data_IF_427111341424
#
_entry.id   IF_427111341424
#
_cell.length_a   1.000
_cell.length_b   1.000
_cell.length_c   1.000
_cell.angle_alpha   90.00
_cell.angle_beta   90.00
_cell.angle_gamma   90.00
#
_symmetry.space_group_name_H-M   'P 1'
#
loop_
_entity.id
_entity.type
_entity.pdbx_description
1 polymer ?
#
# COMPACT_ATOMS: atom_id res chain seq x y z
N UNK A 1 -67.16 -9.81 -29.89
CA UNK A 1 -66.55 -8.80 -29.63
C UNK A 1 -65.42 -9.57 -28.62
N UNK A 2 -63.90 -9.76 -29.73
CA UNK A 2 -63.04 -10.31 -29.20
C UNK A 2 -62.07 -9.04 -29.20
N UNK A 3 -61.69 -8.71 -27.94
CA UNK A 3 -60.40 -7.50 -28.16
C UNK A 3 -59.81 -8.13 -27.13
N UNK A 4 -59.19 -9.30 -27.33
CA UNK A 4 -57.66 -9.80 -26.64
C UNK A 4 -56.56 -8.79 -27.07
N UNK A 5 -56.48 -7.85 -25.69
CA UNK A 5 -54.67 -7.18 -25.81
C UNK A 5 -54.03 -7.51 -24.86
N UNK A 6 -53.08 -8.32 -25.73
CA UNK A 6 -51.66 -8.56 -25.60
C UNK A 6 -51.26 -7.11 -25.73
N UNK A 7 -50.33 -6.48 -24.98
CA UNK A 7 -49.12 -5.69 -24.44
C UNK A 7 -48.46 -5.33 -23.34
N UNK A 8 -47.26 -5.54 -24.06
CA UNK A 8 -46.60 -6.41 -22.96
C UNK A 8 -45.38 -5.01 -22.07
N UNK A 9 -45.43 -4.38 -21.63
CA UNK A 9 -44.88 -2.85 -21.06
C UNK A 9 -43.09 -3.97 -20.78
N UNK A 10 -42.60 -4.07 -21.48
CA UNK A 10 -41.17 -4.80 -21.19
C UNK A 10 -40.20 -3.43 -20.96
N UNK A 11 -39.96 -2.78 -19.51
CA UNK A 11 -38.90 -1.99 -19.88
C UNK A 11 -38.04 -2.15 -18.44
N UNK A 12 -36.85 -2.75 -18.90
CA UNK A 12 -35.63 -3.56 -18.09
C UNK A 12 -35.05 -2.56 -17.76
N UNK A 13 -34.74 -2.77 -16.12
CA UNK A 13 -33.40 -2.01 -15.72
C UNK A 13 -32.38 -2.68 -15.49
N UNK A 14 -31.87 -1.75 -16.38
CA UNK A 14 -30.14 -2.00 -16.98
C UNK A 14 -29.21 -0.69 -17.73
N UNK A 15 -29.21 -0.07 -16.60
CA UNK A 15 -28.21 1.07 -16.79
C UNK A 15 -27.56 1.45 -14.93
N UNK A 16 -28.33 1.08 -14.15
CA UNK A 16 -27.62 1.55 -12.98
C UNK A 16 -26.33 1.39 -12.98
N UNK A 17 -25.54 0.07 -12.96
CA UNK A 17 -24.06 0.21 -13.57
C UNK A 17 -23.08 0.83 -14.07
N UNK A 18 -23.76 1.62 -15.27
CA UNK A 18 -22.68 2.24 -16.38
C UNK A 18 -22.66 3.64 -15.45
N UNK A 19 -23.99 4.15 -15.05
CA UNK A 19 -23.64 5.67 -14.61
C UNK A 19 -22.83 6.12 -13.49
N UNK A 20 -22.88 4.57 -12.59
CA UNK A 20 -21.87 4.97 -11.37
C UNK A 20 -20.49 4.62 -11.47
N UNK A 21 -20.19 3.67 -12.76
CA UNK A 21 -18.75 3.59 -12.97
C UNK A 21 -18.39 4.87 -13.89
N UNK A 22 -18.98 5.63 -14.18
CA UNK A 22 -18.64 7.10 -14.78
C UNK A 22 -18.91 7.87 -14.36
N UNK A 23 -19.52 7.81 -13.28
CA UNK A 23 -19.16 8.87 -11.99
C UNK A 23 -17.98 8.81 -11.30
N UNK A 24 -17.47 7.55 -10.59
CA UNK A 24 -16.31 6.84 -10.05
C UNK A 24 -15.06 7.45 -10.91
N UNK A 25 -15.34 7.46 -12.28
CA UNK A 25 -13.95 7.16 -13.28
C UNK A 25 -13.98 9.05 -13.55
N UNK A 26 -14.82 9.76 -13.27
CA UNK A 26 -14.58 11.25 -13.17
C UNK A 26 -14.21 11.77 -12.22
N UNK A 27 -14.61 11.23 -10.72
CA UNK A 27 -13.96 11.73 -9.80
C UNK A 27 -12.65 11.41 -9.44
N UNK A 28 -12.19 10.56 -9.40
CA UNK A 28 -10.69 9.41 -10.04
C UNK A 28 -9.99 10.60 -11.06
N UNK A 29 -10.77 10.46 -12.10
CA UNK A 29 -9.91 11.38 -13.12
C UNK A 29 -9.60 13.13 -12.70
N UNK A 30 -10.51 13.54 -12.07
CA UNK A 30 -10.23 15.12 -11.12
C UNK A 30 -9.07 14.89 -9.96
N UNK A 31 -9.13 13.87 -9.23
CA UNK A 31 -7.91 13.92 -8.15
C UNK A 31 -6.67 13.68 -8.97
N UNK A 32 -6.89 12.67 -9.76
CA UNK A 32 -5.34 12.77 -11.07
C UNK A 32 -4.87 13.57 -11.31
N UNK A 33 -5.57 14.78 -12.03
CA UNK A 33 -5.87 15.60 -12.50
C UNK A 33 -5.01 16.72 -12.02
N UNK A 34 -5.61 16.78 -10.34
CA UNK A 34 -4.94 17.80 -9.47
C UNK A 34 -3.34 17.17 -8.95
N UNK A 35 -3.55 15.52 -8.70
CA UNK A 35 -1.97 15.08 -7.93
C UNK A 35 -1.04 14.99 -8.98
N UNK A 36 -1.71 14.71 -10.83
CA UNK A 36 -0.16 14.91 -10.94
C UNK A 36 0.31 16.53 -11.55
N UNK A 37 -0.82 17.47 -11.76
CA UNK A 37 -0.08 19.26 -11.92
C UNK A 37 0.63 19.47 -10.86
N UNK A 38 0.15 18.99 -9.20
CA UNK A 38 1.50 19.45 -8.14
C UNK A 38 1.98 18.57 -7.94
N UNK A 39 2.09 17.42 -8.33
CA UNK A 39 3.37 16.54 -7.85
C UNK A 39 4.28 16.71 -9.40
N UNK A 40 4.03 17.29 -10.46
CA UNK A 40 5.36 17.29 -11.22
C UNK A 40 6.30 18.37 -10.67
N UNK A 41 5.69 19.59 -10.59
CA UNK A 41 6.53 20.49 -9.71
C UNK A 41 7.47 19.89 -8.25
N UNK A 42 6.54 19.19 -7.48
CA UNK A 42 7.53 18.64 -6.52
C UNK A 42 8.43 17.38 -6.60
N UNK A 43 8.11 16.86 -7.85
CA UNK A 43 9.08 15.15 -7.99
C UNK A 43 10.36 16.09 -8.74
N UNK A 44 10.41 17.20 -9.22
CA UNK A 44 11.16 18.21 -10.71
C UNK A 44 12.40 18.32 -9.19
N UNK A 45 11.64 18.85 -8.18
CA UNK A 45 12.96 19.62 -7.25
C UNK A 45 12.88 18.81 -6.22
N UNK A 46 12.57 17.60 -6.12
CA UNK A 46 12.80 16.46 -5.26
C UNK A 46 14.01 15.67 -5.53
N UNK A 47 13.50 15.14 -7.58
CA UNK A 47 14.93 14.29 -8.11
C UNK A 47 16.25 15.07 -7.91
N UNK A 48 16.55 16.43 -8.01
CA UNK A 48 17.84 16.83 -8.02
C UNK A 48 18.23 17.18 -6.78
N UNK A 49 17.78 17.25 -5.87
CA UNK A 49 18.21 17.01 -4.01
C UNK A 49 17.97 15.82 -3.75
N UNK A 50 17.63 14.51 -4.33
CA UNK A 50 17.10 13.20 -3.75
C UNK A 50 18.45 12.42 -4.38
N UNK A 51 18.56 12.76 -5.98
CA UNK A 51 20.23 12.25 -6.58
C UNK A 51 21.55 12.17 -6.10
N UNK A 52 21.97 13.77 -5.21
CA UNK A 52 23.34 13.45 -4.75
C UNK A 52 23.06 12.95 -3.54
N UNK A 53 21.81 13.06 -2.30
CA UNK A 53 22.29 12.38 -1.32
C UNK A 53 21.76 10.63 -1.73
N UNK A 54 21.13 10.09 -2.50
CA UNK A 54 20.94 8.76 -2.47
C UNK A 54 22.31 7.91 -3.53
N UNK A 55 22.68 8.86 -4.00
CA UNK A 55 24.25 8.05 -4.73
C UNK A 55 25.32 8.19 -3.76
N UNK A 56 25.16 8.70 -2.59
CA UNK A 56 25.78 8.63 -1.10
C UNK A 56 25.61 7.84 -0.54
N UNK A 57 24.72 7.35 -0.36
CA UNK A 57 23.81 6.16 0.55
C UNK A 57 23.75 4.89 -0.29
N UNK A 58 23.60 4.74 -1.39
CA UNK A 58 23.42 3.91 -2.23
C UNK A 58 24.21 2.13 -1.58
N UNK A 59 24.85 2.47 -1.55
CA UNK A 59 26.29 1.13 -1.37
C UNK A 59 25.41 0.73 -0.15
N UNK A 60 24.92 1.30 1.12
CA UNK A 60 24.56 0.78 2.04
C UNK A 60 23.18 0.45 2.00
N UNK A 61 21.97 0.69 1.02
CA UNK A 61 20.87 0.18 0.53
C UNK A 61 21.06 -0.84 -0.66
N UNK A 62 22.37 -0.84 -1.30
CA UNK A 62 22.31 -2.14 -1.91
C UNK A 62 23.22 -3.26 -1.18
N UNK A 63 23.72 -3.36 -0.03
CA UNK A 63 24.21 -4.17 0.69
C UNK A 63 22.55 -4.53 1.90
N UNK A 64 22.04 -4.06 2.39
CA UNK A 64 20.82 -4.34 2.95
C UNK A 64 20.36 -5.07 2.20
N UNK A 65 19.46 -4.81 1.09
CA UNK A 65 18.83 -5.56 -0.07
C UNK A 65 19.20 -7.35 -0.21
N UNK A 66 20.64 -7.10 -0.19
CA UNK A 66 21.78 -8.19 -0.65
C UNK A 66 21.82 -9.42 0.11
N UNK A 67 21.59 -8.55 1.47
CA UNK A 67 21.90 -9.19 2.74
C UNK A 67 20.58 -10.10 2.98
N UNK A 68 19.17 -9.52 2.56
CA UNK A 68 18.12 -9.84 2.96
C UNK A 68 17.65 -10.82 1.80
N UNK A 69 18.03 -11.29 0.41
CA UNK A 69 18.62 -11.87 -0.06
C UNK A 69 18.70 -12.56 -0.28
N UNK A 70 20.46 -12.89 0.67
CA UNK A 70 20.84 -14.10 1.28
C UNK A 70 20.21 -14.78 2.43
N UNK A 71 19.47 -13.90 3.46
CA UNK A 71 19.23 -14.28 4.36
C UNK A 71 17.98 -15.33 3.88
N UNK A 72 17.02 -14.72 2.73
CA UNK A 72 16.07 -15.48 2.46
C UNK A 72 16.04 -16.71 1.83
N UNK A 73 17.68 -16.69 0.67
CA UNK A 73 17.90 -17.85 0.12
C UNK A 73 18.22 -19.14 0.98
N UNK A 74 19.09 -18.68 2.21
CA UNK A 74 19.36 -19.67 2.90
C UNK A 74 18.23 -19.87 3.79
N UNK A 75 16.91 -18.89 4.38
CA UNK A 75 15.79 -19.49 4.70
C UNK A 75 15.11 -20.99 3.63
N UNK A 76 15.27 -20.71 2.28
CA UNK A 76 14.61 -21.27 1.31
C UNK A 76 15.10 -22.95 1.52
N UNK A 77 16.70 -22.89 1.98
CA UNK A 77 17.20 -24.25 1.98
C UNK A 77 16.16 -25.33 3.27
N UNK A 78 15.58 -24.75 4.26
CA UNK A 78 14.82 -25.23 4.57
C UNK A 78 13.34 -25.73 4.16
N UNK A 79 12.50 -25.39 3.10
CA UNK A 79 11.52 -25.66 2.53
C UNK A 79 11.65 -26.73 1.35
N UNK A 80 13.04 -27.63 1.34
CA UNK A 80 12.86 -28.34 0.59
C UNK A 80 11.29 -29.83 0.23
N UNK A 81 10.64 -29.91 1.15
CA UNK A 81 9.26 -30.61 1.14
C UNK A 81 8.44 -29.56 0.31
N UNK A 82 8.34 -28.44 -0.14
CA UNK A 82 7.60 -27.88 -1.13
C UNK A 82 7.98 -27.06 -2.40
N UNK A 83 8.39 -27.44 -3.36
CA UNK A 83 9.29 -27.42 -4.46
C UNK A 83 8.04 -25.70 -5.58
N UNK A 84 6.63 -25.62 -4.68
CA UNK A 84 6.34 -24.60 -5.29
C UNK A 84 6.48 -23.01 -4.22
N UNK A 85 7.03 -23.60 -3.01
CA UNK A 85 6.84 -22.34 -2.06
C UNK A 85 8.82 -22.23 -2.26
N UNK A 86 9.64 -22.93 -2.68
CA UNK A 86 10.83 -22.63 -2.79
C UNK A 86 11.07 -21.77 -4.46
N UNK A 87 10.31 -22.08 -5.36
CA UNK A 87 10.38 -21.68 -6.50
C UNK A 87 9.50 -19.89 -6.44
N UNK A 88 9.10 -19.84 -5.51
CA UNK A 88 8.67 -18.43 -5.04
C UNK A 88 9.50 -17.96 -4.34
N UNK A 89 10.37 -18.38 -3.26
CA UNK A 89 11.25 -17.51 -2.78
C UNK A 89 12.50 -17.42 -3.71
N UNK A 90 12.92 -18.47 -4.48
CA UNK A 90 14.14 -18.39 -5.21
C UNK A 90 14.19 -17.02 -6.23
N UNK A 91 12.76 -16.85 -6.67
CA UNK A 91 12.14 -15.85 -7.78
C UNK A 91 12.39 -14.71 -7.15
N UNK A 92 11.94 -14.53 -5.65
CA UNK A 92 12.28 -13.42 -4.80
C UNK A 92 13.04 -12.74 -4.53
N UNK A 93 13.85 -13.93 -4.16
CA UNK A 93 15.50 -13.73 -3.74
C UNK A 93 16.45 -13.01 -4.98
N UNK A 94 16.01 -13.75 -6.36
CA UNK A 94 16.91 -13.06 -7.25
C UNK A 94 16.40 -11.96 -7.76
N UNK A 95 15.26 -11.78 -7.62
CA UNK A 95 14.48 -10.55 -7.94
C UNK A 95 15.07 -9.24 -6.83
N UNK A 96 15.19 -9.48 -5.74
CA UNK A 96 15.99 -8.85 -4.84
C UNK A 96 17.73 -8.49 -4.97
N UNK A 97 18.67 -9.39 -5.45
CA UNK A 97 19.93 -9.68 -6.07
C UNK A 97 20.10 -8.78 -7.31
N UNK A 98 18.82 -8.80 -8.05
CA UNK A 98 18.93 -7.54 -9.49
C UNK A 98 18.36 -6.23 -8.83
N UNK A 99 17.62 -6.26 -7.75
CA UNK A 99 17.71 -4.88 -7.18
C UNK A 99 18.87 -4.60 -6.59
N UNK A 100 19.31 -5.25 -5.97
CA UNK A 100 20.88 -4.86 -5.34
C UNK A 100 22.01 -4.32 -6.15
N UNK A 101 22.21 -5.13 -7.05
CA UNK A 101 23.06 -4.68 -8.22
C UNK A 101 22.79 -3.10 -9.20
N UNK A 102 21.33 -3.42 -9.45
CA UNK A 102 20.62 -2.15 -9.91
C UNK A 102 20.93 -0.89 -9.11
N UNK A 103 20.83 -1.10 -8.21
CA UNK A 103 20.96 0.23 -6.80
C UNK A 103 22.46 0.62 -6.92
N UNK A 104 23.14 -0.06 -7.00
CA UNK A 104 24.72 -0.35 -6.78
C UNK A 104 25.13 0.30 -7.77
N UNK A 105 25.20 -0.12 -9.31
CA UNK A 105 25.89 0.27 -10.37
C UNK A 105 24.80 1.68 -11.16
N UNK A 106 23.85 1.53 -10.95
CA UNK A 106 22.96 2.71 -11.38
C UNK A 106 22.75 4.13 -10.68
N UNK A 107 22.86 5.17 -11.56
CA UNK A 107 22.00 6.53 -10.85
C UNK A 107 20.35 6.69 -10.64
N UNK A 108 20.16 6.62 -9.25
CA UNK A 108 18.87 7.56 -8.98
C UNK A 108 17.89 7.77 -10.31
N UNK A 109 18.60 8.60 -11.54
CA UNK A 109 18.02 8.85 -12.47
C UNK A 109 17.85 8.21 -13.86
N UNK A 110 18.83 6.77 -13.62
CA UNK A 110 18.44 5.65 -14.59
C UNK A 110 17.30 4.79 -14.15
N UNK A 111 17.11 4.78 -12.29
CA UNK A 111 16.22 3.97 -12.36
C UNK A 111 15.04 4.51 -12.03
N UNK A 112 14.84 5.68 -12.23
CA UNK A 112 13.46 6.46 -12.47
C UNK A 112 13.32 6.15 -13.79
N UNK A 113 14.16 6.58 -15.11
CA UNK A 113 13.32 6.47 -16.38
C UNK A 113 13.29 4.81 -16.49
N UNK A 114 13.86 3.68 -15.92
CA UNK A 114 13.52 2.23 -15.98
C UNK A 114 12.26 1.67 -15.06
N UNK A 115 11.81 2.91 -14.12
CA UNK A 115 10.25 2.87 -13.42
C UNK A 115 9.10 3.48 -14.64
N UNK A 116 9.57 4.16 -15.14
CA UNK A 116 8.63 5.30 -16.40
C UNK A 116 8.53 3.74 -17.57
N UNK A 117 9.38 2.97 -17.87
CA UNK A 117 9.02 1.94 -19.21
C UNK A 117 8.47 0.87 -18.37
N UNK A 118 8.33 0.20 -16.91
CA UNK A 118 7.82 -0.52 -16.56
C UNK A 118 6.04 -0.13 -16.11
N UNK A 119 5.85 0.90 -16.03
CA UNK A 119 4.42 1.30 -15.89
C UNK A 119 3.76 1.07 -16.71
N UNK A 120 4.42 1.61 -18.50
CA UNK A 120 4.07 1.74 -19.52
C UNK A 120 4.13 0.28 -20.20
N UNK A 121 4.50 -1.07 -19.66
CA UNK A 121 4.26 -2.11 -20.37
C UNK A 121 3.94 -2.97 -19.42
N UNK A 122 3.80 -3.24 -17.57
CA UNK A 122 3.03 -3.98 -17.25
C UNK A 122 2.24 -2.66 -15.79
N UNK A 123 1.03 -2.42 -16.38
CA UNK A 123 0.46 -1.29 -15.55
C UNK A 123 -0.56 -2.15 -14.58
N UNK A 124 -0.66 -3.06 -14.77
CA UNK A 124 -1.75 -4.15 -14.17
C UNK A 124 -0.53 -4.33 -12.38
N UNK A 125 0.73 -4.52 -12.75
CA UNK A 125 2.15 -5.32 -11.95
C UNK A 125 2.48 -3.75 -10.81
N UNK A 126 2.47 -2.74 -11.66
CA UNK A 126 3.18 -1.38 -11.21
C UNK A 126 1.47 -0.82 -10.34
N UNK A 127 0.18 -1.06 -10.78
CA UNK A 127 -1.14 -0.05 -9.81
C UNK A 127 -1.12 -1.46 -8.97
N UNK A 128 -0.61 -2.70 -8.96
CA UNK A 128 -0.84 -3.89 -7.41
C UNK A 128 0.37 -3.29 -6.42
N UNK A 129 1.43 -2.48 -7.05
CA UNK A 129 2.67 -2.69 -6.10
C UNK A 129 2.29 -1.36 -5.18
N UNK A 130 1.48 -0.31 -6.57
CA UNK A 130 1.52 1.00 -5.90
C UNK A 130 0.24 0.92 -4.66
N UNK A 131 -0.63 0.13 -5.23
CA UNK A 131 -2.00 -0.06 -3.67
C UNK A 131 -1.39 -0.72 -2.68
N UNK A 132 -0.64 -1.86 -2.57
CA UNK A 132 0.26 -2.52 -1.66
C UNK A 132 0.86 -1.77 -1.16
N UNK A 133 1.99 -0.82 -1.88
CA UNK A 133 2.71 0.37 -0.82
C UNK A 133 1.40 1.51 -0.05
N UNK A 134 0.67 2.11 -0.71
CA UNK A 134 -0.50 2.84 0.06
C UNK A 134 -0.92 2.55 1.52
N UNK A 135 -1.60 0.76 0.85
CA UNK A 135 -1.94 0.28 2.11
C UNK A 135 -0.89 -0.01 3.74
N UNK A 136 0.32 -0.22 3.00
CA UNK A 136 1.06 -0.80 4.15
C UNK A 136 1.99 1.03 4.58
N UNK A 137 1.76 1.70 3.93
CA UNK A 137 1.66 3.18 4.57
C UNK A 137 0.68 3.77 5.30
N UNK A 138 -0.55 3.39 4.86
CA UNK A 138 -1.86 3.67 5.81
C UNK A 138 -2.22 2.44 6.95
N UNK A 139 -1.45 1.30 6.58
CA UNK A 139 -1.82 0.82 8.38
C UNK A 139 -0.47 1.16 9.02
N UNK A 140 0.31 1.35 8.65
CA UNK A 140 1.89 2.25 9.49
C UNK A 140 1.10 3.31 10.38
N UNK A 141 0.68 4.13 9.44
CA UNK A 141 0.40 5.35 10.08
C UNK A 141 -1.32 5.43 11.36
N UNK A 142 -1.39 4.10 10.30
CA UNK A 142 -2.95 3.58 11.48
C UNK A 142 -2.33 3.35 12.91
N UNK A 143 -1.49 2.02 12.56
CA UNK A 143 -0.92 1.32 13.53
C UNK A 143 -0.25 2.26 15.03
N UNK A 144 0.57 3.38 13.99
CA UNK A 144 1.45 4.33 15.32
C UNK A 144 0.12 5.12 15.92
N UNK A 145 -0.66 5.48 15.69
CA UNK A 145 -1.98 6.74 15.95
C UNK A 145 -2.68 5.33 17.10
N UNK A 146 -2.52 4.52 17.15
CA UNK A 146 -3.35 3.14 18.05
C UNK A 146 -2.64 3.12 19.72
N UNK A 147 -1.10 3.44 19.37
CA UNK A 147 -0.19 3.37 20.81
C UNK A 147 -0.78 4.40 21.76
N UNK A 148 -1.24 5.88 21.16
CA UNK A 148 -1.56 7.02 21.85
C UNK A 148 -2.84 6.73 22.76
N UNK A 149 -4.05 5.46 22.50
CA UNK A 149 -5.36 5.89 23.20
C UNK A 149 -5.40 4.72 24.18
N UNK A 150 -4.05 3.69 24.75
CA UNK A 150 -4.15 2.88 25.65
C UNK A 150 -3.89 3.28 26.83
N UNK A 151 -3.01 4.91 26.92
CA UNK A 151 -3.38 5.44 28.44
C UNK A 151 -4.40 5.96 29.27
N UNK A 152 -5.55 6.05 28.94
CA UNK A 152 -6.51 6.70 29.48
C UNK A 152 -8.22 6.29 30.03
N UNK A 153 -7.95 4.54 29.73
CA UNK A 153 -8.84 3.89 30.17
C UNK A 153 -8.36 3.15 31.71
N UNK A 154 -7.52 3.10 32.08
CA UNK A 154 -6.89 2.72 33.57
C UNK A 154 -7.05 3.86 34.82
N UNK A 155 -7.38 4.33 34.47
CA UNK A 155 -7.74 5.63 35.51
C UNK A 155 -9.83 5.61 35.42
N UNK A 156 -10.44 4.99 35.44
CA UNK A 156 -11.94 5.54 35.78
C UNK A 156 -12.29 4.14 36.36
N UNK A 157 -11.46 3.47 37.02
CA UNK A 157 -11.69 2.51 37.67
C UNK A 157 -11.29 2.58 39.48
N UNK A 158 -11.81 3.66 40.04
CA UNK A 158 -11.36 3.81 41.38
C UNK A 158 -12.90 3.41 42.39
N UNK A 159 -13.23 2.48 42.97
CA UNK A 159 -14.21 2.42 43.67
C UNK A 159 -14.01 3.11 44.42
N UNK A 160 -15.02 3.98 44.64
CA UNK A 160 -15.77 5.19 45.74
C UNK A 160 -15.33 4.28 47.42
N UNK A 161 -14.30 3.86 47.63
CA UNK A 161 -14.53 4.04 49.19
C UNK A 161 -14.02 5.14 49.99
N UNK A 162 -14.89 6.26 49.81
CA UNK A 162 -15.22 6.85 50.96
C UNK A 162 -17.16 7.12 50.84
N UNK A 163 -17.76 6.95 52.03
CA UNK A 163 -18.22 7.89 52.93
C UNK A 163 -19.45 7.37 53.28
N UNK A 164 -19.79 7.68 54.85
CA UNK A 164 -21.21 7.00 56.06
C UNK A 164 -20.31 6.05 56.73
N UNK A 165 -19.80 6.21 57.67
CA UNK A 165 -19.61 7.16 58.96
C UNK A 165 -21.42 6.57 59.40
N UNK A 166 -21.34 5.85 60.89
CA UNK A 166 -21.85 6.44 61.99
C UNK A 166 -23.24 5.98 62.17
N UNK A 167 -23.68 5.60 63.64
CA UNK A 167 -24.68 5.21 64.19
C UNK A 167 -25.55 4.11 64.18
N UNK A 168 -25.38 3.26 64.66
CA UNK A 168 -26.43 2.75 66.07
C UNK A 168 -26.08 2.01 67.46
N UNK A 169 -25.51 2.17 68.09
CA UNK A 169 -26.37 2.74 69.41
C UNK A 169 -26.99 1.25 69.95
N UNK A 170 -26.92 1.29 71.56
CA UNK A 170 -27.76 0.37 72.32
C UNK A 170 -27.19 -0.70 72.78
#
# INVERSE_FOLDING_TARGET
MSVGQQDSDQTKPSGAGTDEWGALRSDVGGIAEAAVSQGRHFIDSAKDQASDYADKRKADVAQSVADLATSLRESTSSFDERPNIQAVVDSAAEGLEQLAESIRDRSFADIFSDVENMVRRRPAVFGAAALALGFATARFIKSTSEGLRDGQQQNRNSPDRQAGSARQRA
#
